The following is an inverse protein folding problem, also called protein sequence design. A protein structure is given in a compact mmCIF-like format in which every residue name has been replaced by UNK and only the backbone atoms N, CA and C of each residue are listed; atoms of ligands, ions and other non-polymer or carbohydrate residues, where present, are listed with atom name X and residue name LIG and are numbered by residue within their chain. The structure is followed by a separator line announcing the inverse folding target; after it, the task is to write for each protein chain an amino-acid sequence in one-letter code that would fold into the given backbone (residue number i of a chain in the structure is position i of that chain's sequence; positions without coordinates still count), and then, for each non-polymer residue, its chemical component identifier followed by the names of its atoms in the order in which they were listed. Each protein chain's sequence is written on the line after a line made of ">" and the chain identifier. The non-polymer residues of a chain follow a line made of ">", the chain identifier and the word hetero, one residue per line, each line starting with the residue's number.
data_IF_311587950570
#
_entry.id   IF_311587950570
#
_cell.length_a   1.000
_cell.length_b   1.000
_cell.length_c   1.000
_cell.angle_alpha   90.00
_cell.angle_beta   90.00
_cell.angle_gamma   90.00
#
_symmetry.space_group_name_H-M   'P 1'
#
loop_
_entity.id
_entity.type
_entity.pdbx_description
1 polymer ?
#
# COMPACT_ATOMS: atom_id res chain seq x y z
N UNK A 1 4.96 -10.05 -16.89
CA UNK A 1 5.30 -10.46 -15.56
C UNK A 1 3.76 -9.96 -14.88
N UNK A 2 3.66 -11.04 -13.82
CA UNK A 2 1.81 -10.61 -13.18
C UNK A 2 2.22 -9.89 -12.18
N UNK A 3 1.92 -8.42 -11.96
CA UNK A 3 1.94 -7.79 -10.99
C UNK A 3 1.26 -8.34 -9.19
N UNK A 4 1.90 -8.47 -8.65
CA UNK A 4 0.31 -8.82 -7.09
C UNK A 4 0.62 -6.99 -6.48
N UNK A 5 -0.84 -6.38 -6.32
CA UNK A 5 -0.85 -5.58 -5.41
C UNK A 5 -1.75 -5.32 -4.55
N UNK A 6 -0.69 -5.71 -3.45
CA UNK A 6 -1.92 -5.76 -1.90
C UNK A 6 -2.71 -3.86 -1.50
N UNK A 7 -3.51 -4.46 -1.26
CA UNK A 7 -4.75 -3.58 -0.86
C UNK A 7 -5.83 -3.67 0.20
N UNK A 8 -6.30 -2.95 1.19
CA UNK A 8 -7.20 -2.99 2.06
C UNK A 8 -8.32 -2.85 0.95
N UNK A 9 -8.38 -1.75 0.32
CA UNK A 9 -9.67 -1.22 -0.22
C UNK A 9 -9.72 -1.55 -1.96
N UNK A 10 -9.21 -2.32 -2.25
CA UNK A 10 -8.71 -2.68 -3.87
C UNK A 10 -8.93 -1.38 -4.94
N UNK A 11 -7.63 0.21 -4.67
CA UNK A 11 -8.06 1.09 -5.49
C UNK A 11 -6.22 0.76 -6.06
N UNK A 12 -6.33 0.81 -7.28
CA UNK A 12 -5.41 1.02 -8.37
C UNK A 12 -5.66 2.23 -9.12
N UNK A 13 -4.07 2.64 -9.28
CA UNK A 13 -3.68 3.56 -10.28
C UNK A 13 -3.58 3.21 -11.45
N UNK A 14 -4.49 3.49 -12.27
CA UNK A 14 -3.80 2.48 -14.14
C UNK A 14 -3.21 4.08 -14.68
N UNK A 15 -1.90 3.76 -14.95
CA UNK A 15 -1.22 5.23 -15.62
C UNK A 15 -0.78 4.47 -17.22
N UNK A 16 -1.22 5.42 -17.87
CA UNK A 16 -1.08 5.28 -19.58
C UNK A 16 -0.14 6.23 -19.72
N UNK A 17 1.24 5.78 -20.31
CA UNK A 17 2.16 6.89 -21.45
C UNK A 17 1.84 6.97 -22.45
N UNK A 18 1.71 7.94 -23.18
CA UNK A 18 2.38 7.95 -24.47
C UNK A 18 3.51 8.75 -25.09
N UNK A 19 4.28 8.14 -26.25
CA UNK A 19 5.53 8.92 -26.31
C UNK A 19 5.86 9.37 -27.52
N UNK A 20 4.69 9.00 -28.53
CA UNK A 20 4.87 9.66 -29.56
C UNK A 20 3.21 9.54 -30.42
N UNK A 21 3.14 10.43 -31.40
CA UNK A 21 2.10 11.35 -32.23
C UNK A 21 1.60 12.56 -32.05
N UNK A 22 0.49 13.03 -32.62
CA UNK A 22 0.15 14.25 -32.00
C UNK A 22 0.37 14.95 -30.65
N UNK A 23 -0.17 16.50 -31.00
CA UNK A 23 0.17 17.21 -29.30
C UNK A 23 -1.72 16.74 -28.24
N UNK A 24 -2.13 15.95 -28.85
CA UNK A 24 -3.22 15.76 -28.08
C UNK A 24 -3.71 13.55 -28.21
N UNK A 25 -3.74 13.34 -27.06
CA UNK A 25 -4.15 11.73 -27.17
C UNK A 25 -5.23 11.64 -26.10
N UNK A 26 -5.57 10.57 -26.07
CA UNK A 26 -6.52 9.88 -25.09
C UNK A 26 -6.61 8.58 -25.11
N UNK A 27 -6.47 8.07 -23.88
CA UNK A 27 -6.52 6.37 -23.84
C UNK A 27 -7.75 6.34 -23.05
N UNK A 28 -8.33 4.97 -22.87
CA UNK A 28 -9.33 4.76 -22.54
C UNK A 28 -8.96 3.02 -22.14
N UNK A 29 -9.57 2.07 -21.39
CA UNK A 29 -9.23 0.73 -20.85
C UNK A 29 -10.66 0.06 -20.80
N UNK A 30 -10.78 -0.97 -20.59
CA UNK A 30 -11.96 -2.12 -20.46
C UNK A 30 -11.26 -3.45 -19.95
N UNK A 31 -12.16 -4.40 -18.98
CA UNK A 31 -12.05 -5.48 -18.53
C UNK A 31 -12.26 -6.83 -19.52
N UNK A 32 -13.08 -6.12 -20.37
CA UNK A 32 -13.75 -7.54 -21.43
C UNK A 32 -12.39 -7.80 -22.22
N UNK A 33 -12.36 -7.74 -23.54
CA UNK A 33 -11.35 -7.71 -24.96
C UNK A 33 -11.71 -6.04 -25.60
N UNK A 34 -10.60 -6.15 -26.48
CA UNK A 34 -10.42 -4.72 -27.52
C UNK A 34 -12.02 -4.69 -28.02
N UNK A 35 -12.35 -5.93 -28.95
CA UNK A 35 -13.84 -6.17 -29.52
C UNK A 35 -14.78 -5.26 -29.13
N UNK A 36 -14.62 -4.98 -27.30
CA UNK A 36 -15.96 -5.02 -26.52
C UNK A 36 -16.17 -3.39 -26.22
N UNK A 37 -15.30 -2.30 -27.15
CA UNK A 37 -14.53 -1.50 -26.67
C UNK A 37 -15.57 -0.16 -26.63
N UNK A 38 -16.45 -0.06 -25.91
CA UNK A 38 -17.05 1.08 -24.74
C UNK A 38 -16.10 1.47 -23.60
N UNK A 39 -15.09 1.43 -23.48
CA UNK A 39 -14.09 1.02 -22.25
C UNK A 39 -14.23 3.16 -21.77
N UNK A 40 -14.12 2.70 -20.76
CA UNK A 40 -13.93 3.96 -19.71
C UNK A 40 -12.83 4.63 -19.91
N UNK A 41 -12.99 6.09 -19.88
CA UNK A 41 -11.58 7.01 -19.99
C UNK A 41 -10.90 6.72 -18.98
N UNK A 42 -9.71 6.70 -19.22
CA UNK A 42 -8.27 7.31 -18.31
C UNK A 42 -8.36 9.01 -18.00
N UNK A 43 -8.96 9.58 -17.30
CA UNK A 43 -9.13 10.64 -17.13
C UNK A 43 -8.72 11.59 -16.78
N UNK A 44 -7.70 11.50 -15.75
CA UNK A 44 -6.89 12.03 -14.46
C UNK A 44 -5.94 11.90 -15.78
N UNK A 45 -4.63 12.98 -15.43
CA UNK A 45 -3.41 13.43 -15.81
C UNK A 45 -2.99 14.26 -16.49
N UNK A 46 -2.58 14.52 -17.34
CA UNK A 46 -2.15 16.10 -17.63
C UNK A 46 -2.88 16.00 -19.36
N UNK A 47 -3.48 14.92 -19.90
CA UNK A 47 -4.22 15.03 -21.03
C UNK A 47 -3.75 15.01 -21.92
N UNK A 48 -3.02 14.86 -21.78
CA UNK A 48 -1.71 15.15 -23.39
C UNK A 48 -1.00 14.01 -23.31
N UNK A 49 0.05 13.76 -22.57
CA UNK A 49 0.66 12.20 -22.66
C UNK A 49 0.85 11.73 -21.34
N UNK A 50 -0.05 11.73 -20.24
CA UNK A 50 -0.33 10.84 -19.38
C UNK A 50 -1.75 11.02 -18.70
N UNK A 51 -2.32 9.82 -19.30
CA UNK A 51 -3.30 9.23 -18.60
C UNK A 51 -3.67 8.57 -17.14
N UNK A 52 -4.63 8.61 -16.42
CA UNK A 52 -4.34 8.07 -15.08
C UNK A 52 -5.72 7.95 -14.74
N UNK A 53 -6.45 6.48 -13.91
CA UNK A 53 -7.73 6.42 -13.25
C UNK A 53 -7.45 5.62 -12.26
N UNK A 54 -7.73 5.85 -10.96
CA UNK A 54 -8.24 5.14 -10.18
C UNK A 54 -9.18 4.38 -9.90
N UNK A 55 -9.50 2.69 -10.02
CA UNK A 55 -9.60 1.98 -9.85
C UNK A 55 -10.32 1.42 -8.77
N UNK A 56 -11.40 0.94 -8.49
CA UNK A 56 -11.54 0.40 -6.75
C UNK A 56 -11.90 -0.91 -7.30
N UNK A 57 -11.24 -1.94 -6.95
CA UNK A 57 -11.42 -3.57 -7.37
C UNK A 57 -11.22 -4.24 -6.33
N UNK A 58 -12.23 -5.60 -6.81
CA UNK A 58 -12.00 -6.34 -5.11
C UNK A 58 -10.64 -7.24 -5.34
N UNK A 59 -10.50 -8.16 -4.37
CA UNK A 59 -9.45 -9.13 -4.58
C UNK A 59 -9.95 -10.23 -5.81
N UNK A 60 -8.81 -10.32 -6.63
CA UNK A 60 -9.44 -11.23 -7.97
C UNK A 60 -8.10 -10.57 -9.05
N UNK A 61 -7.95 -11.78 -9.71
CA UNK A 61 -6.97 -11.71 -10.60
C UNK A 61 -7.90 -11.26 -11.82
N UNK A 62 -6.96 -10.01 -12.51
CA UNK A 62 -7.71 -9.16 -13.33
C UNK A 62 -6.65 -8.89 -14.75
N UNK A 63 -7.52 -8.64 -15.84
CA UNK A 63 -6.93 -8.30 -16.92
C UNK A 63 -6.78 -7.31 -17.48
N UNK A 64 -6.33 -6.44 -18.18
CA UNK A 64 -6.85 -4.49 -18.27
C UNK A 64 -6.49 -4.69 -19.90
N UNK A 65 -7.35 -4.11 -20.87
CA UNK A 65 -7.06 -4.18 -22.22
C UNK A 65 -6.94 -2.30 -22.27
N UNK A 66 -5.96 -1.62 -22.16
CA UNK A 66 -5.59 -0.29 -22.59
C UNK A 66 -5.41 0.17 -23.73
N UNK A 67 -6.09 1.10 -24.96
CA UNK A 67 -6.31 1.40 -26.16
C UNK A 67 -6.09 3.28 -26.19
N UNK A 68 -4.82 3.46 -26.44
CA UNK A 68 -4.47 4.71 -26.61
C UNK A 68 -4.80 5.52 -28.49
N UNK A 69 -5.23 6.56 -28.30
CA UNK A 69 -5.43 6.94 -29.44
C UNK A 69 -4.62 8.32 -29.72
N UNK A 70 -4.23 8.85 -31.03
CA UNK A 70 -3.47 10.44 -31.21
C UNK A 70 -4.69 10.95 -32.28
N UNK A 71 -4.76 12.05 -32.64
CA UNK A 71 -5.86 13.13 -32.81
C UNK A 71 -5.30 12.51 -34.24
N UNK A 72 -4.68 12.21 -35.16
CA UNK A 72 -4.54 11.45 -36.39
C UNK A 72 -5.69 10.10 -36.26
N UNK A 73 -5.74 9.22 -35.50
CA UNK A 73 -6.83 8.34 -35.42
C UNK A 73 -5.67 7.57 -35.49
N UNK A 74 -4.37 7.08 -35.12
CA UNK A 74 -3.52 6.08 -34.96
C UNK A 74 -3.38 5.84 -33.34
N UNK A 75 -3.65 4.16 -33.65
CA UNK A 75 -3.54 3.70 -32.08
C UNK A 75 -2.50 2.79 -31.45
N UNK A 76 -2.51 2.53 -30.25
CA UNK A 76 -1.16 1.59 -29.51
C UNK A 76 -2.31 0.62 -28.65
N UNK A 77 -1.87 -0.19 -28.59
CA UNK A 77 -2.61 -1.46 -27.12
C UNK A 77 -1.71 -1.68 -26.84
N UNK A 78 -2.42 -2.08 -25.22
CA UNK A 78 -1.46 -2.99 -23.96
C UNK A 78 -2.80 -3.87 -23.28
N UNK A 79 -1.95 -4.79 -22.79
CA UNK A 79 -2.61 -5.97 -22.24
C UNK A 79 -2.22 -5.66 -20.84
N UNK A 80 -2.37 -6.00 -19.89
CA UNK A 80 -1.62 -5.94 -18.11
C UNK A 80 -2.84 -6.96 -17.29
N UNK A 81 -1.98 -7.64 -16.76
CA UNK A 81 -2.46 -8.75 -16.22
C UNK A 81 -2.05 -8.83 -14.48
N UNK A 82 -2.61 -8.51 -13.75
CA UNK A 82 -2.38 -8.15 -12.37
C UNK A 82 -3.10 -8.84 -11.36
N UNK A 83 -3.12 -9.21 -10.36
CA UNK A 83 -3.64 -9.72 -8.86
C UNK A 83 -3.73 -8.72 -7.79
N UNK A 84 -5.06 -8.38 -7.62
CA UNK A 84 -5.13 -7.82 -6.21
C UNK A 84 -5.67 -8.62 -5.12
N UNK A 85 -4.53 -8.49 -4.08
CA UNK A 85 -4.46 -9.11 -2.45
C UNK A 85 -5.18 -8.35 -1.88
N UNK A 86 -5.62 -9.21 -1.04
CA UNK A 86 -6.08 -8.58 0.63
C UNK A 86 -5.24 -9.28 1.40
N UNK A 87 -4.33 -8.07 1.67
CA UNK A 87 -2.90 -8.35 2.74
C UNK A 87 -4.04 -8.27 4.31
N UNK A 88 -4.04 -9.24 5.15
CA UNK A 88 -5.17 -9.60 6.30
C UNK A 88 -3.55 -9.35 7.65
N UNK A 89 -2.04 -9.72 7.45
CA UNK A 89 -1.13 -9.90 7.96
C UNK A 89 -0.68 -8.98 8.62
N UNK A 90 -0.44 -9.00 10.11
CA UNK A 90 -0.19 -7.65 11.04
C UNK A 90 1.28 -7.62 10.91
N UNK A 91 1.62 -6.51 10.57
CA UNK A 91 3.97 -6.46 10.67
C UNK A 91 4.04 -7.37 11.53
N UNK A 92 5.32 -8.18 11.05
CA UNK A 92 6.13 -8.60 12.18
C UNK A 92 7.42 -7.86 12.90
N UNK A 93 7.47 -8.50 14.22
CA UNK A 93 8.73 -7.89 14.69
C UNK A 93 9.88 -8.30 14.19
N UNK A 94 10.82 -7.31 13.51
CA UNK A 94 11.73 -8.44 12.50
C UNK A 94 13.51 -7.95 13.85
N UNK A 95 13.23 -7.17 14.69
CA UNK A 95 14.63 -7.59 15.80
C UNK A 95 13.90 -5.82 16.90
N UNK A 96 14.53 -6.38 17.71
CA UNK A 96 14.61 -5.16 19.28
C UNK A 96 15.85 -5.84 19.97
N UNK A 97 16.62 -4.80 20.41
CA UNK A 97 17.63 -4.23 20.80
C UNK A 97 16.98 -2.93 21.96
N UNK A 98 17.89 -2.88 22.89
CA UNK A 98 17.92 -1.47 23.82
C UNK A 98 19.79 -1.24 23.68
N UNK A 99 19.85 0.03 23.94
CA UNK A 99 21.39 0.86 23.67
C UNK A 99 20.44 1.80 24.77
N UNK A 100 21.67 1.86 26.00
CA UNK A 100 21.18 2.32 27.28
C UNK A 100 20.18 2.50 27.32
N UNK A 101 19.31 3.48 27.15
CA UNK A 101 17.71 3.92 27.98
C UNK A 101 16.82 3.88 26.41
N UNK A 102 17.64 3.50 24.91
CA UNK A 102 16.79 3.42 23.89
C UNK A 102 16.09 2.25 23.43
N UNK A 103 15.20 1.95 23.74
CA UNK A 103 14.72 0.74 22.83
C UNK A 103 14.40 0.73 21.47
N UNK A 104 15.12 -0.05 20.47
CA UNK A 104 14.41 0.23 19.19
C UNK A 104 13.86 -1.23 18.12
N UNK A 105 13.44 -0.91 17.78
CA UNK A 105 12.54 -2.13 17.44
C UNK A 105 12.31 -1.81 15.79
N UNK A 106 12.76 -2.87 14.89
CA UNK A 106 12.50 -3.09 12.97
C UNK A 106 11.26 -3.92 13.31
N UNK A 107 10.41 -3.88 12.10
CA UNK A 107 9.57 -3.88 11.80
C UNK A 107 9.82 -4.92 10.79
N UNK A 108 8.76 -5.91 9.96
CA UNK A 108 9.03 -6.58 8.61
C UNK A 108 8.99 -5.79 7.53
N UNK A 109 8.17 -4.87 8.02
CA UNK A 109 7.54 -3.77 6.77
C UNK A 109 6.95 -2.27 7.62
N UNK A 110 6.45 -1.48 6.61
CA UNK A 110 6.64 -0.05 7.22
C UNK A 110 5.65 -0.21 8.12
N UNK A 111 4.88 0.75 9.40
CA UNK A 111 4.20 0.01 9.86
C UNK A 111 4.20 1.01 11.01
N UNK A 112 2.91 1.68 11.38
CA UNK A 112 2.89 2.84 12.46
C UNK A 112 3.30 1.35 13.81
N UNK A 113 4.14 2.06 15.03
CA UNK A 113 3.95 1.12 15.98
C UNK A 113 3.34 2.29 17.36
N UNK A 114 2.88 1.82 18.33
CA UNK A 114 2.28 2.07 19.32
C UNK A 114 2.80 1.30 20.64
N UNK A 115 2.91 1.78 21.90
CA UNK A 115 3.60 1.52 22.79
C UNK A 115 2.63 1.59 24.45
N UNK A 116 2.00 0.56 25.28
CA UNK A 116 1.63 0.99 26.46
C UNK A 116 2.50 0.30 27.50
N UNK A 117 2.27 1.04 28.96
CA UNK A 117 3.31 0.20 29.79
C UNK A 117 2.21 -0.66 30.90
N UNK A 118 1.29 -0.49 30.33
CA UNK A 118 0.29 -1.03 31.09
C UNK A 118 -0.21 -2.88 31.01
N UNK A 119 -0.88 -2.81 29.91
CA UNK A 119 -1.21 -4.43 29.26
C UNK A 119 -0.66 -4.80 27.80
N UNK A 120 -0.55 -5.80 26.80
CA UNK A 120 -0.49 -6.36 25.92
C UNK A 120 -2.08 -5.89 25.34
N UNK A 121 -3.20 -5.50 26.15
CA UNK A 121 -4.62 -5.52 25.68
C UNK A 121 -5.03 -4.16 25.65
N UNK A 122 -3.99 -3.26 25.42
CA UNK A 122 -4.19 -1.87 25.37
C UNK A 122 -5.11 -1.53 24.06
N UNK A 123 -6.04 -0.35 24.01
CA UNK A 123 -6.94 -0.28 22.68
C UNK A 123 -5.85 1.10 22.01
N UNK A 124 -5.81 0.51 20.77
CA UNK A 124 -4.89 0.73 19.79
C UNK A 124 -4.91 2.82 20.12
N UNK A 125 -5.94 3.01 19.73
CA UNK A 125 -5.66 4.78 20.22
C UNK A 125 -5.64 5.34 21.48
N UNK A 126 -5.26 4.30 22.66
CA UNK A 126 -4.76 4.80 24.00
C UNK A 126 -2.92 4.75 24.21
N UNK A 127 -2.77 4.25 23.15
CA UNK A 127 -1.28 3.93 23.17
C UNK A 127 -0.39 5.30 22.66
N UNK A 128 1.11 4.92 23.37
CA UNK A 128 1.52 6.22 23.23
C UNK A 128 3.15 5.85 21.29
N UNK A 129 2.35 6.61 20.60
CA UNK A 129 3.04 6.63 19.51
C UNK A 129 4.85 6.66 19.14
N UNK A 130 4.75 5.72 18.54
CA UNK A 130 6.26 5.37 18.29
C UNK A 130 6.86 5.80 17.03
N UNK A 131 5.62 6.53 16.37
CA UNK A 131 5.92 6.94 14.40
C UNK A 131 5.54 5.93 13.11
N UNK A 132 5.46 5.96 12.45
CA UNK A 132 5.03 5.42 11.53
C UNK A 132 6.32 4.96 10.57
N UNK A 133 7.06 4.10 10.60
CA UNK A 133 8.50 4.08 9.98
C UNK A 133 9.05 2.51 10.21
N UNK A 134 9.95 2.04 9.55
CA UNK A 134 10.60 0.52 9.70
C UNK A 134 10.92 0.26 10.90
N UNK A 135 11.31 1.62 11.31
CA UNK A 135 12.95 1.45 12.32
C UNK A 135 11.81 2.26 13.31
N UNK A 136 11.86 1.72 14.88
CA UNK A 136 11.29 2.55 15.90
C UNK A 136 12.17 2.95 16.70
N UNK A 137 12.21 3.81 17.56
CA UNK A 137 13.22 4.65 18.99
C UNK A 137 12.17 4.93 19.81
N UNK A 138 12.51 4.57 20.85
CA UNK A 138 11.85 5.03 22.40
C UNK A 138 12.79 4.95 23.68
N UNK A 139 12.56 6.01 24.28
CA UNK A 139 12.81 6.30 25.64
C UNK A 139 12.63 5.26 26.71
N UNK A 140 13.51 4.64 27.22
CA UNK A 140 12.75 3.87 28.22
C UNK A 140 13.38 3.37 29.76
N UNK A 141 12.35 3.29 30.61
CA UNK A 141 12.92 3.58 32.16
C UNK A 141 12.91 1.97 32.53
N UNK A 142 14.50 1.60 33.25
CA UNK A 142 15.05 0.77 33.63
C UNK A 142 13.90 -0.15 34.24
N UNK A 143 13.86 -1.50 34.28
CA UNK A 143 12.40 -2.22 34.56
C UNK A 143 11.15 -2.20 34.31
N UNK A 144 10.72 -1.09 33.86
CA UNK A 144 9.66 -1.19 33.11
C UNK A 144 9.09 -2.07 32.05
N UNK A 145 8.00 -2.40 31.84
CA UNK A 145 7.84 -3.27 30.86
C UNK A 145 7.36 -2.85 29.99
N UNK A 146 7.46 -2.93 28.57
CA UNK A 146 6.86 -2.14 27.30
C UNK A 146 5.98 -2.97 26.31
N UNK A 147 4.28 -2.67 26.21
CA UNK A 147 4.05 -3.64 25.33
C UNK A 147 3.49 -2.86 24.14
N UNK A 148 4.11 -3.44 22.98
CA UNK A 148 4.62 -2.80 21.35
C UNK A 148 3.18 -3.39 20.47
N UNK A 149 2.31 -2.45 20.06
CA UNK A 149 1.41 -3.04 18.85
C UNK A 149 1.83 -1.96 17.76
N UNK A 150 1.87 -3.20 16.20
CA UNK A 150 2.18 -2.09 15.31
C UNK A 150 1.05 -2.70 14.24
N UNK A 151 0.39 -1.66 13.23
CA UNK A 151 0.07 -1.78 12.12
C UNK A 151 0.57 -1.01 11.14
N UNK A 152 -0.16 -2.15 10.25
CA UNK A 152 0.11 -1.62 8.22
C UNK A 152 -0.74 -0.49 8.22
N UNK A 153 -0.27 -0.20 6.85
CA UNK A 153 -0.89 0.73 6.31
C UNK A 153 -2.21 0.34 5.78
N UNK A 154 -2.75 -0.92 5.56
CA UNK A 154 -3.78 -1.81 5.73
C UNK A 154 -4.80 -1.94 6.54
N UNK A 155 -4.39 -1.34 7.81
CA UNK A 155 -4.59 -1.32 9.58
C UNK A 155 -4.73 -2.57 10.23
N UNK A 156 -3.88 -3.46 9.56
CA UNK A 156 -4.13 -4.76 10.31
C UNK A 156 -2.84 -4.41 11.58
N UNK A 157 -3.93 -4.72 12.43
CA UNK A 157 -3.67 -4.28 14.04
C UNK A 157 -3.77 -6.05 14.80
N UNK A 158 -2.83 -6.01 15.77
CA UNK A 158 -2.84 -7.47 16.44
C UNK A 158 -3.67 -7.49 17.68
N UNK A 159 -4.20 -8.31 17.75
CA UNK A 159 -5.52 -8.12 18.92
C UNK A 159 -4.75 -8.11 20.26
N UNK A 160 -3.51 -8.75 20.27
CA UNK A 160 -2.61 -8.65 21.68
C UNK A 160 -1.59 -7.64 21.21
N UNK A 161 -0.39 -7.43 21.76
CA UNK A 161 0.58 -7.07 21.07
C UNK A 161 1.92 -7.78 20.32
N UNK A 162 2.17 -7.22 19.49
CA UNK A 162 3.34 -7.60 18.53
C UNK A 162 4.71 -8.09 19.36
N UNK A 163 4.75 -7.14 20.46
CA UNK A 163 5.76 -8.03 21.24
C UNK A 163 5.63 -6.97 22.59
N UNK A 164 6.76 -7.74 23.75
CA UNK A 164 6.66 -7.25 24.91
C UNK A 164 8.36 -7.29 25.55
N UNK A 165 8.79 -6.50 26.02
CA UNK A 165 10.40 -6.24 26.34
C UNK A 165 10.14 -5.58 27.76
N UNK A 166 11.20 -5.79 28.81
CA UNK A 166 11.19 -5.28 30.12
C UNK A 166 12.81 -4.70 29.31
N UNK A 167 12.63 -3.72 30.22
CA UNK A 167 13.94 -2.83 30.04
C UNK A 167 15.18 -2.98 31.10
N UNK A 168 16.13 -3.10 30.98
CA UNK A 168 17.51 -3.63 31.70
C UNK A 168 18.04 -1.96 31.92
#
# INVERSE_FOLDING_TARGET
>A
EDFKIPTEFGTVEVTARTSSGGDFHYCRYTFDDFGSLKGDILSEGDGVKVHKKVLSLAADNYEIYIECFDETGDFDREIINFEIIHDTSTPGISRVWQESNLLNVITSEFAECKYSTNSCRFNWDDGTSMGKLRTHTIDVIKGETYYIKCSDEFGNVPSGCSIQVEAT
#
